data_IF_206132640813
#
_entry.id   IF_206132640813
#
_cell.length_a   1.000
_cell.length_b   1.000
_cell.length_c   1.000
_cell.angle_alpha   90.00
_cell.angle_beta   90.00
_cell.angle_gamma   90.00
#
_symmetry.space_group_name_H-M   'P 1'
#
loop_
_entity.id
_entity.type
_entity.pdbx_description
1 polymer ?
#
# COMPACT_ATOMS: atom_id res chain seq x y z
N UNK A 1 2.30 15.01 -70.15
CA UNK A 1 0.93 14.23 -69.21
C UNK A 1 1.04 15.05 -67.83
N UNK A 2 0.09 16.60 -67.76
CA UNK A 2 -1.34 16.61 -67.73
C UNK A 2 -2.11 15.95 -66.47
N UNK A 3 -1.33 16.92 -65.97
CA UNK A 3 -3.11 17.52 -64.66
C UNK A 3 -4.07 16.11 -64.02
N UNK A 4 -4.38 16.16 -63.01
CA UNK A 4 -5.59 16.77 -62.23
C UNK A 4 -5.29 17.03 -60.62
N UNK A 5 -6.29 18.28 -60.11
CA UNK A 5 -6.53 18.47 -59.74
C UNK A 5 -7.73 18.35 -58.81
N UNK A 6 -7.53 17.73 -57.36
CA UNK A 6 -8.69 17.30 -56.69
C UNK A 6 -9.14 18.66 -55.78
N UNK A 7 -10.43 19.10 -56.38
CA UNK A 7 -10.84 20.05 -55.34
C UNK A 7 -10.64 19.97 -53.45
N UNK A 8 -10.32 20.74 -53.00
CA UNK A 8 -10.38 20.73 -51.83
C UNK A 8 -11.82 20.95 -51.42
N UNK A 9 -12.40 20.28 -49.95
CA UNK A 9 -13.30 20.46 -49.47
C UNK A 9 -12.69 21.36 -48.23
N UNK A 10 -13.08 21.92 -47.77
CA UNK A 10 -13.28 22.48 -46.89
C UNK A 10 -13.76 22.09 -45.73
N UNK A 11 -12.44 21.41 -44.49
CA UNK A 11 -13.58 20.99 -43.36
C UNK A 11 -13.72 22.46 -42.36
N UNK A 12 -15.21 22.12 -42.15
CA UNK A 12 -16.28 22.75 -41.21
C UNK A 12 -15.19 22.59 -39.82
N UNK A 13 -14.90 23.83 -39.44
CA UNK A 13 -14.28 24.17 -38.42
C UNK A 13 -15.39 23.64 -37.18
N UNK A 14 -15.33 22.20 -36.64
CA UNK A 14 -16.32 21.29 -35.81
C UNK A 14 -15.75 22.15 -33.96
N UNK A 15 -16.55 23.28 -34.01
CA UNK A 15 -15.93 24.08 -32.70
C UNK A 15 -15.70 22.39 -31.44
N UNK A 16 -14.66 22.68 -30.69
CA UNK A 16 -14.99 21.44 -29.53
C UNK A 16 -15.93 21.78 -28.34
N UNK A 17 -16.11 21.02 -28.30
CA UNK A 17 -17.50 20.85 -26.81
C UNK A 17 -17.13 21.87 -25.76
N UNK A 18 -16.29 22.28 -25.38
CA UNK A 18 -15.84 23.05 -24.21
C UNK A 18 -15.32 24.24 -25.38
N UNK A 19 -15.42 24.80 -25.92
CA UNK A 19 -15.90 26.64 -26.52
C UNK A 19 -16.85 26.88 -26.19
N UNK A 20 -16.88 27.84 -25.09
CA UNK A 20 -18.63 28.64 -24.86
C UNK A 20 -17.50 29.88 -25.58
N UNK A 21 -18.14 30.72 -26.13
CA UNK A 21 -18.02 31.87 -27.04
C UNK A 21 -19.28 32.70 -26.35
N UNK A 22 -19.17 34.02 -26.68
CA UNK A 22 -19.72 35.18 -26.10
C UNK A 22 -21.68 35.12 -26.56
N UNK A 23 -21.17 34.57 -27.99
CA UNK A 23 -22.29 34.15 -28.55
C UNK A 23 -23.55 33.03 -27.97
N UNK A 24 -23.00 32.29 -27.39
CA UNK A 24 -23.29 30.93 -26.43
C UNK A 24 -23.64 31.69 -25.28
N UNK A 25 -23.24 32.36 -24.40
CA UNK A 25 -23.52 33.33 -23.26
C UNK A 25 -24.91 34.03 -23.24
N UNK A 26 -24.22 34.99 -24.56
CA UNK A 26 -25.87 35.92 -24.83
C UNK A 26 -27.29 35.25 -25.10
N UNK A 27 -27.02 34.35 -25.62
CA UNK A 27 -28.24 33.38 -26.04
C UNK A 27 -28.86 32.98 -24.99
N UNK A 28 -28.08 32.60 -23.99
CA UNK A 28 -28.56 31.65 -22.72
C UNK A 28 -29.19 32.74 -21.89
N UNK A 29 -28.91 34.23 -22.06
CA UNK A 29 -29.57 35.30 -21.18
C UNK A 29 -31.25 35.52 -22.17
N UNK A 30 -31.42 35.14 -23.40
CA UNK A 30 -32.04 35.75 -24.37
C UNK A 30 -33.32 34.27 -24.28
N UNK A 31 -33.54 33.55 -24.00
CA UNK A 31 -34.69 32.86 -23.43
C UNK A 31 -34.39 32.15 -21.69
N UNK A 32 -34.30 33.30 -20.90
CA UNK A 32 -34.93 33.17 -19.45
C UNK A 32 -35.76 34.22 -19.33
N UNK A 33 -37.62 33.70 -19.58
CA UNK A 33 -38.57 33.99 -19.17
C UNK A 33 -38.76 33.26 -17.92
N UNK A 34 -38.91 33.97 -17.28
CA UNK A 34 -39.26 33.10 -15.85
C UNK A 34 -40.37 32.98 -16.04
N UNK A 35 -41.31 31.70 -16.09
CA UNK A 35 -42.37 30.75 -15.47
C UNK A 35 -42.54 30.78 -13.83
N UNK A 36 -43.61 31.56 -13.26
CA UNK A 36 -43.60 31.05 -11.83
C UNK A 36 -43.87 29.47 -11.65
N UNK A 37 -42.60 28.49 -11.53
CA UNK A 37 -43.38 27.18 -11.12
C UNK A 37 -43.68 27.39 -9.37
N UNK A 38 -44.75 26.84 -9.24
CA UNK A 38 -45.68 26.97 -7.90
C UNK A 38 -43.94 25.68 -7.20
N UNK A 39 -43.92 25.44 -5.89
CA UNK A 39 -43.60 24.84 -4.98
C UNK A 39 -44.12 23.47 -4.75
N UNK A 40 -43.26 22.22 -4.73
CA UNK A 40 -44.09 20.68 -4.86
C UNK A 40 -44.82 20.82 -3.38
N UNK A 41 -45.96 20.41 -3.33
CA UNK A 41 -46.56 19.90 -1.65
C UNK A 41 -46.48 18.73 -1.86
N UNK A 42 -46.08 18.66 0.07
CA UNK A 42 -45.24 17.45 0.56
C UNK A 42 -46.50 16.21 0.59
N UNK A 43 -46.32 15.26 -0.57
CA UNK A 43 -46.88 13.37 -0.21
C UNK A 43 -46.23 13.08 1.26
N UNK A 44 -47.27 13.39 1.77
CA UNK A 44 -47.38 12.29 3.23
C UNK A 44 -47.56 10.79 2.38
N UNK A 45 -46.16 10.17 2.75
CA UNK A 45 -46.16 8.38 2.98
C UNK A 45 -46.21 8.11 4.26
N UNK A 46 -47.14 7.56 4.36
CA UNK A 46 -47.42 7.37 5.90
C UNK A 46 -46.60 5.76 6.25
N UNK A 47 -45.49 5.86 7.29
CA UNK A 47 -44.77 4.94 7.48
C UNK A 47 -45.66 4.57 8.99
N UNK A 48 -45.62 2.90 8.61
CA UNK A 48 -46.06 2.02 9.18
C UNK A 48 -44.82 1.57 10.62
N UNK A 49 -44.71 2.09 11.67
CA UNK A 49 -43.73 1.66 12.32
C UNK A 49 -44.08 0.78 13.11
N UNK A 50 -43.56 -0.39 13.10
CA UNK A 50 -43.14 -1.16 14.39
C UNK A 50 -42.37 -0.87 15.08
N UNK A 51 -42.54 -0.90 16.33
CA UNK A 51 -42.04 -0.39 17.56
C UNK A 51 -42.22 -2.32 18.26
N UNK A 52 -40.93 -2.63 18.07
CA UNK A 52 -40.93 -3.78 19.34
C UNK A 52 -40.29 -3.20 20.61
N UNK A 53 -40.59 -2.92 21.49
CA UNK A 53 -40.70 -2.40 23.02
C UNK A 53 -40.66 -3.88 23.81
N UNK A 54 -39.48 -4.36 24.24
CA UNK A 54 -39.53 -4.04 25.86
C UNK A 54 -40.57 -5.57 26.53
N UNK A 55 -40.35 -6.51 26.67
CA UNK A 55 -41.00 -7.36 28.07
C UNK A 55 -40.38 -6.94 28.97
N UNK A 56 -41.36 -6.31 30.47
CA UNK A 56 -41.12 -6.24 31.80
C UNK A 56 -42.43 -6.97 32.09
N UNK A 57 -42.04 -7.90 32.99
CA UNK A 57 -43.09 -8.88 33.69
C UNK A 57 -43.74 -8.11 34.34
N UNK A 58 -44.76 -8.20 34.94
CA UNK A 58 -45.67 -8.07 36.43
C UNK A 58 -46.69 -6.88 36.16
N UNK A 59 -47.80 -7.88 35.77
CA UNK A 59 -49.29 -7.73 36.87
C UNK A 59 -50.38 -8.38 36.11
N UNK A 60 -50.87 -9.27 36.56
CA UNK A 60 -51.61 -10.24 36.04
C UNK A 60 -53.22 -9.64 37.21
N UNK A 61 -53.73 -8.45 36.36
CA UNK A 61 -55.00 -8.16 36.57
C UNK A 61 -55.93 -8.77 35.44
N UNK A 62 -57.00 -9.35 36.35
CA UNK A 62 -58.31 -9.93 35.62
C UNK A 62 -58.96 -9.65 34.75
N UNK A 63 -59.36 -9.44 33.45
CA UNK A 63 -60.00 -8.92 32.51
C UNK A 63 -60.17 -9.34 31.40
N UNK A 64 -61.25 -10.22 31.05
CA UNK A 64 -60.55 -11.40 29.83
C UNK A 64 -61.28 -10.47 28.13
N UNK A 65 -60.59 -10.12 27.74
CA UNK A 65 -60.23 -9.94 26.37
C UNK A 65 -60.13 -11.26 25.39
N UNK A 66 -61.22 -11.21 24.77
CA UNK A 66 -61.49 -12.54 23.56
C UNK A 66 -60.24 -12.22 22.70
N UNK A 67 -59.48 -13.03 22.58
CA UNK A 67 -57.92 -12.29 21.07
C UNK A 67 -58.44 -13.42 20.28
N UNK A 68 -58.29 -12.85 19.62
CA UNK A 68 -58.44 -13.34 17.72
C UNK A 68 -57.25 -14.61 17.91
N UNK A 69 -57.44 -15.34 16.64
CA UNK A 69 -56.80 -16.71 16.61
C UNK A 69 -55.51 -16.33 16.11
N UNK A 70 -55.08 -15.32 16.35
CA UNK A 70 -53.42 -15.16 16.12
C UNK A 70 -53.11 -14.26 16.75
N UNK A 71 -53.04 -14.11 18.14
CA UNK A 71 -52.41 -13.53 19.06
C UNK A 71 -52.42 -11.67 19.55
N UNK A 72 -53.26 -11.17 18.77
CA UNK A 72 -53.24 -9.79 18.34
C UNK A 72 -54.43 -9.20 19.44
N UNK A 73 -54.07 -7.98 19.85
CA UNK A 73 -55.01 -7.72 20.87
C UNK A 73 -55.98 -6.87 19.85
N UNK A 74 -57.10 -7.39 19.92
CA UNK A 74 -58.28 -6.61 19.16
C UNK A 74 -58.82 -5.37 19.64
N UNK A 75 -57.70 -3.99 18.83
CA UNK A 75 -58.36 -2.95 19.65
C UNK A 75 -60.10 -2.55 19.38
N UNK A 76 -60.91 -2.98 20.41
CA UNK A 76 -61.98 -2.55 20.74
C UNK A 76 -62.54 -1.18 20.02
N UNK A 77 -62.60 -1.15 19.13
CA UNK A 77 -63.30 0.36 18.60
C UNK A 77 -64.75 0.69 19.46
N UNK A 78 -64.84 0.95 20.83
CA UNK A 78 -65.68 1.42 21.25
C UNK A 78 -65.91 3.10 20.65
N UNK A 79 -67.12 2.91 20.16
CA UNK A 79 -67.49 4.20 19.33
C UNK A 79 -67.99 5.45 20.57
N UNK A 80 -67.06 5.53 21.33
CA UNK A 80 -67.43 6.88 21.97
C UNK A 80 -66.57 7.92 21.55
N UNK A 81 -67.50 8.82 20.90
CA UNK A 81 -66.77 9.94 20.23
C UNK A 81 -65.63 10.84 21.02
N UNK A 82 -66.15 10.82 22.51
CA UNK A 82 -65.68 11.79 23.81
C UNK A 82 -64.61 11.26 24.07
N UNK A 83 -63.87 10.12 24.31
CA UNK A 83 -62.83 9.81 24.44
C UNK A 83 -61.51 9.93 23.44
N UNK A 84 -61.60 9.84 22.67
CA UNK A 84 -60.43 10.46 21.54
C UNK A 84 -59.99 11.74 21.83
N UNK A 85 -60.52 12.53 23.07
CA UNK A 85 -59.59 13.81 23.25
C UNK A 85 -58.13 13.31 24.15
N UNK A 86 -58.05 12.01 24.44
CA UNK A 86 -56.48 11.50 25.35
C UNK A 86 -55.76 10.85 24.18
N UNK A 87 -56.37 10.68 23.30
CA UNK A 87 -55.05 10.23 22.20
C UNK A 87 -53.84 11.06 22.62
N UNK A 88 -53.11 10.51 23.27
CA UNK A 88 -51.31 11.24 22.84
C UNK A 88 -50.69 11.65 21.89
N UNK A 89 -50.66 13.11 22.14
CA UNK A 89 -50.43 13.91 20.89
C UNK A 89 -49.12 13.47 20.25
N UNK A 90 -48.97 12.60 18.97
CA UNK A 90 -48.05 12.63 18.95
C UNK A 90 -46.97 13.72 18.84
N UNK A 91 -46.16 12.91 19.72
CA UNK A 91 -45.14 14.45 19.80
C UNK A 91 -44.03 14.43 17.94
N UNK A 92 -44.65 14.82 16.95
CA UNK A 92 -44.33 15.52 16.32
C UNK A 92 -42.51 15.91 16.44
N UNK A 93 -41.90 15.03 15.79
CA UNK A 93 -40.03 14.87 16.71
C UNK A 93 -39.56 16.51 15.97
N UNK A 94 -39.07 16.93 17.23
CA UNK A 94 -38.42 17.89 16.38
C UNK A 94 -37.73 18.08 15.39
N UNK A 95 -37.95 19.15 14.97
CA UNK A 95 -37.45 18.98 13.23
C UNK A 95 -35.55 18.95 13.69
N UNK A 96 -34.74 17.93 13.49
CA UNK A 96 -33.52 17.63 13.88
C UNK A 96 -32.53 18.57 12.99
N UNK A 97 -32.46 19.64 13.79
CA UNK A 97 -31.91 20.98 13.58
C UNK A 97 -30.57 20.34 12.66
N UNK A 98 -30.38 20.67 11.40
CA UNK A 98 -29.05 20.54 10.74
C UNK A 98 -27.86 21.54 10.76
N UNK A 99 -27.07 20.52 11.64
CA UNK A 99 -26.07 20.73 12.57
C UNK A 99 -24.93 21.29 11.32
N UNK A 100 -24.60 22.12 11.40
CA UNK A 100 -23.89 22.63 9.88
C UNK A 100 -22.32 21.67 9.81
N UNK A 101 -21.84 21.43 8.58
CA UNK A 101 -20.21 20.48 8.68
C UNK A 101 -19.42 21.49 9.13
N UNK A 102 -18.76 20.86 10.42
CA UNK A 102 -17.94 21.73 11.11
C UNK A 102 -16.70 21.71 10.03
N UNK A 103 -16.19 21.65 9.29
CA UNK A 103 -15.27 21.83 8.32
C UNK A 103 -13.45 22.09 9.36
N UNK A 104 -13.50 22.82 9.81
CA UNK A 104 -12.84 22.89 11.04
C UNK A 104 -12.28 21.63 11.32
N UNK A 105 -12.87 20.73 11.60
CA UNK A 105 -12.61 20.09 12.42
C UNK A 105 -12.01 18.42 11.29
N UNK A 106 -13.16 18.61 10.25
CA UNK A 106 -12.61 18.04 8.95
C UNK A 106 -11.67 18.07 8.31
N UNK A 107 -11.23 19.40 8.47
CA UNK A 107 -9.60 19.65 8.23
C UNK A 107 -8.15 19.21 8.34
N UNK A 108 -8.94 19.44 10.08
CA UNK A 108 -8.07 18.69 11.15
C UNK A 108 -7.68 17.42 11.15
N UNK A 109 -8.66 16.59 10.90
CA UNK A 109 -8.81 14.98 10.46
C UNK A 109 -7.75 15.01 9.29
N UNK A 110 -8.38 15.98 7.96
CA UNK A 110 -7.70 15.59 6.90
C UNK A 110 -6.28 15.60 6.95
N UNK A 111 -5.55 16.88 7.53
CA UNK A 111 -4.36 17.44 7.47
C UNK A 111 -3.08 16.69 8.49
N UNK A 112 -3.99 16.23 9.56
CA UNK A 112 -2.90 15.96 10.32
C UNK A 112 -2.13 14.86 10.12
N UNK A 113 -2.55 13.61 9.50
CA UNK A 113 -2.12 12.15 9.15
C UNK A 113 -0.87 12.77 7.96
N UNK A 114 -1.60 13.31 7.06
CA UNK A 114 -0.70 14.05 6.31
C UNK A 114 0.95 14.77 6.67
N UNK A 115 0.60 15.55 7.36
CA UNK A 115 1.53 16.18 8.56
C UNK A 115 2.50 15.33 8.33
N UNK A 116 2.12 14.07 9.92
CA UNK A 116 2.86 13.24 10.46
C UNK A 116 3.56 12.76 9.67
N UNK A 117 3.37 12.10 8.61
CA UNK A 117 3.49 11.35 7.30
C UNK A 117 4.93 12.42 7.05
N UNK A 118 4.63 13.39 6.21
CA UNK A 118 6.03 14.32 6.07
C UNK A 118 6.63 14.36 6.61
N UNK A 119 6.77 14.44 8.27
CA UNK A 119 7.85 14.81 8.95
C UNK A 119 8.37 13.74 9.39
N UNK A 120 7.87 12.80 9.56
CA UNK A 120 8.84 11.30 9.51
C UNK A 120 9.60 11.22 8.22
N UNK A 121 8.88 10.85 7.25
CA UNK A 121 9.99 10.94 6.08
C UNK A 121 10.69 11.97 5.77
N UNK A 122 10.82 13.25 6.79
CA UNK A 122 12.05 13.58 6.44
C UNK A 122 13.05 13.83 7.29
N UNK A 123 12.45 13.37 8.66
CA UNK A 123 13.31 12.77 10.09
C UNK A 123 13.97 11.63 9.30
N UNK A 124 13.58 10.42 8.52
CA UNK A 124 13.55 9.65 8.28
C UNK A 124 14.91 9.70 7.56
N UNK A 125 15.15 10.70 6.19
CA UNK A 125 15.52 11.32 5.34
C UNK A 125 17.27 11.73 6.03
N UNK A 126 16.86 12.58 6.69
CA UNK A 126 17.98 13.67 7.92
C UNK A 126 18.70 12.81 8.75
N UNK A 127 17.99 11.25 9.59
CA UNK A 127 18.84 10.50 9.72
C UNK A 127 19.46 9.88 8.87
N UNK A 128 18.39 9.17 7.65
CA UNK A 128 19.77 8.14 6.73
C UNK A 128 20.97 9.25 5.89
N UNK A 129 20.91 10.13 6.00
CA UNK A 129 21.91 11.19 4.84
C UNK A 129 22.76 11.14 5.64
N UNK A 130 23.14 10.77 6.83
CA UNK A 130 24.20 11.21 7.75
C UNK A 130 25.00 9.81 8.03
N UNK A 131 24.27 8.46 7.72
CA UNK A 131 24.13 7.30 7.57
C UNK A 131 25.55 6.56 6.62
N UNK A 132 26.59 7.07 6.67
CA UNK A 132 27.38 6.29 5.78
C UNK A 132 27.08 4.69 6.78
N UNK A 133 25.95 3.61 6.42
CA UNK A 133 26.45 2.66 7.03
C UNK A 133 27.61 2.19 6.12
N UNK A 134 28.69 1.42 7.15
CA UNK A 134 29.84 0.72 6.99
C UNK A 134 29.45 -0.31 6.54
N UNK A 135 29.66 0.25 5.28
CA UNK A 135 29.56 -1.63 3.92
C UNK A 135 30.82 -2.62 4.93
N UNK A 136 29.67 -3.69 5.31
CA UNK A 136 30.75 -4.90 5.71
C UNK A 136 31.28 -5.71 5.17
N UNK A 137 30.50 -5.59 3.88
CA UNK A 137 31.15 -5.87 2.41
C UNK A 137 32.26 -5.08 1.75
N UNK A 138 33.50 -6.50 2.11
CA UNK A 138 33.95 -5.60 0.55
C UNK A 138 34.24 -6.23 -0.43
N UNK A 139 34.41 -6.23 -1.85
CA UNK A 139 34.49 -6.82 -3.09
C UNK A 139 36.35 -6.55 -3.18
N UNK A 140 36.95 -7.80 -3.55
CA UNK A 140 38.26 -7.69 -4.63
C UNK A 140 37.77 -8.21 -5.41
N UNK A 141 38.48 -7.80 -6.55
CA UNK A 141 38.92 -8.39 -7.61
C UNK A 141 40.19 -9.05 -8.17
N UNK A 142 40.25 -10.60 -8.11
CA UNK A 142 41.84 -10.96 -8.35
C UNK A 142 41.99 -11.50 -9.65
N UNK A 143 43.28 -11.58 -10.34
CA UNK A 143 43.27 -12.23 -11.44
C UNK A 143 44.42 -13.27 -11.26
N UNK A 144 43.90 -14.55 -11.41
CA UNK A 144 45.21 -16.09 -11.16
C UNK A 144 44.94 -16.48 -12.59
N UNK A 145 45.84 -16.42 -12.66
CA UNK A 145 46.91 -17.45 -13.83
C UNK A 145 47.31 -18.81 -13.71
N UNK A 146 47.14 -19.90 -14.20
CA UNK A 146 47.29 -21.05 -14.35
C UNK A 146 48.63 -21.08 -15.07
N UNK A 147 49.27 -22.06 -14.75
CA UNK A 147 50.25 -22.69 -15.81
C UNK A 147 50.36 -24.32 -16.47
N UNK A 148 48.81 -24.70 -16.13
CA UNK A 148 48.92 -26.11 -17.13
C UNK A 148 47.19 -25.53 -17.87
N UNK A 149 46.73 -24.69 -17.49
CA UNK A 149 45.83 -23.84 -18.01
C UNK A 149 44.39 -24.81 -16.67
N UNK A 150 44.23 -25.44 -15.86
CA UNK A 150 43.47 -26.56 -15.51
C UNK A 150 43.47 -26.02 -14.21
N UNK A 151 44.79 -25.98 -13.06
CA UNK A 151 44.70 -26.11 -11.77
C UNK A 151 45.30 -24.65 -11.46
N UNK A 152 43.92 -24.11 -10.67
CA UNK A 152 44.68 -22.99 -9.63
C UNK A 152 44.40 -23.20 -8.24
N UNK A 153 45.33 -22.37 -7.73
CA UNK A 153 45.68 -22.08 -6.14
C UNK A 153 45.37 -20.90 -5.92
N UNK A 154 45.22 -20.07 -5.30
CA UNK A 154 45.42 -19.04 -4.74
C UNK A 154 45.03 -18.75 -3.05
N UNK A 155 45.66 -17.43 -2.73
CA UNK A 155 45.72 -17.01 -1.13
C UNK A 155 44.62 -16.01 -1.23
N UNK A 156 43.58 -16.13 -0.28
CA UNK A 156 42.64 -14.46 -0.02
C UNK A 156 43.32 -13.61 0.76
N UNK A 157 43.54 -12.63 1.09
CA UNK A 157 43.81 -11.33 2.00
C UNK A 157 42.45 -10.98 2.80
N UNK A 158 41.77 -11.61 4.03
CA UNK A 158 40.84 -10.58 4.69
C UNK A 158 41.71 -10.00 5.66
N UNK A 159 40.74 -8.46 5.85
CA UNK A 159 41.57 -7.92 6.75
C UNK A 159 40.82 -7.65 7.90
N UNK A 160 41.92 -7.89 9.14
CA UNK A 160 41.40 -7.33 10.45
C UNK A 160 40.04 -8.80 10.85
N UNK A 161 39.42 -8.51 11.24
CA UNK A 161 38.34 -9.02 11.44
C UNK A 161 37.62 -9.83 10.30
N UNK A 162 37.85 -9.57 9.21
CA UNK A 162 36.94 -9.87 7.96
C UNK A 162 37.52 -11.88 7.55
N UNK A 163 35.78 -12.11 7.01
CA UNK A 163 36.08 -13.60 6.74
C UNK A 163 35.88 -13.48 5.31
N UNK A 164 36.19 -14.33 4.13
CA UNK A 164 35.52 -14.51 3.12
C UNK A 164 34.01 -15.00 3.31
N UNK A 165 33.38 -14.26 2.57
CA UNK A 165 32.01 -14.71 2.55
C UNK A 165 31.67 -15.63 1.25
N UNK A 166 31.89 -15.27 0.31
CA UNK A 166 31.83 -16.02 -1.38
C UNK A 166 33.03 -15.72 -2.42
N UNK A 167 32.98 -16.24 -3.16
CA UNK A 167 33.42 -15.96 -4.04
C UNK A 167 33.39 -16.34 -5.39
N UNK A 168 33.33 -15.91 -6.50
CA UNK A 168 32.64 -16.21 -8.04
C UNK A 168 33.53 -15.85 -9.40
N UNK A 169 33.70 -16.52 -10.15
CA UNK A 169 34.04 -16.53 -11.21
C UNK A 169 33.55 -16.85 -12.27
N UNK A 170 33.86 -15.70 -13.43
CA UNK A 170 32.72 -15.74 -14.53
C UNK A 170 33.68 -16.13 -16.13
N UNK A 171 33.11 -17.07 -16.78
CA UNK A 171 34.06 -17.04 -17.64
C UNK A 171 33.72 -17.91 -18.80
N UNK A 172 33.86 -18.15 -20.25
CA UNK A 172 33.58 -18.42 -21.44
C UNK A 172 34.86 -19.39 -22.16
N UNK A 173 34.45 -20.52 -22.11
CA UNK A 173 35.34 -21.60 -22.80
C UNK A 173 34.51 -21.91 -24.01
N UNK A 174 34.96 -22.05 -25.82
CA UNK A 174 34.68 -22.30 -26.49
C UNK A 174 32.64 -22.12 -26.64
N UNK A 175 32.83 -20.83 -26.14
CA UNK A 175 31.40 -20.17 -26.16
C UNK A 175 30.30 -21.21 -25.27
N UNK A 176 30.92 -21.91 -24.70
CA UNK A 176 30.10 -22.37 -23.22
C UNK A 176 30.41 -21.40 -21.64
N UNK A 177 29.61 -20.73 -21.43
CA UNK A 177 29.44 -20.09 -20.01
C UNK A 177 29.54 -20.91 -18.76
N UNK A 178 30.50 -20.44 -17.89
CA UNK A 178 30.39 -21.05 -16.92
C UNK A 178 30.86 -20.49 -16.12
N UNK A 179 30.11 -20.72 -14.77
CA UNK A 179 30.56 -20.16 -13.20
C UNK A 179 30.95 -20.88 -12.19
N UNK A 180 31.99 -20.54 -11.67
CA UNK A 180 32.70 -20.95 -10.71
C UNK A 180 32.12 -20.35 -9.45
N UNK A 181 32.06 -21.19 -8.40
CA UNK A 181 31.67 -20.26 -6.89
C UNK A 181 32.09 -21.11 -5.62
N UNK A 182 32.33 -20.49 -5.04
CA UNK A 182 32.35 -20.90 -3.00
C UNK A 182 31.51 -20.29 -2.44
N UNK A 183 30.39 -20.68 -1.55
CA UNK A 183 29.37 -20.21 -0.83
C UNK A 183 29.57 -20.26 0.75
N UNK A 184 30.03 -19.54 1.59
CA UNK A 184 29.85 -19.89 2.75
C UNK A 184 28.60 -20.44 3.55
N UNK A 185 27.78 -20.02 2.97
CA UNK A 185 26.25 -20.23 3.49
C UNK A 185 25.47 -21.74 2.74
N UNK A 186 26.09 -22.21 2.32
CA UNK A 186 25.61 -23.67 1.76
C UNK A 186 25.94 -24.74 2.64
N UNK A 187 25.60 -25.80 2.63
CA UNK A 187 25.88 -27.20 3.76
C UNK A 187 27.06 -27.77 3.40
N UNK A 188 28.22 -27.36 2.43
CA UNK A 188 29.38 -27.73 2.08
C UNK A 188 30.42 -26.41 1.70
N UNK A 189 30.62 -25.39 2.53
CA UNK A 189 31.02 -23.99 2.93
C UNK A 189 32.47 -24.46 2.42
N UNK A 190 33.12 -25.36 2.60
CA UNK A 190 34.23 -25.69 2.03
C UNK A 190 34.55 -25.79 0.51
N UNK A 191 33.44 -26.29 -0.18
CA UNK A 191 33.16 -27.18 -1.50
C UNK A 191 33.13 -25.74 -2.77
N UNK A 192 34.17 -25.91 -3.49
CA UNK A 192 34.30 -24.86 -4.76
C UNK A 192 33.51 -25.52 -5.90
N UNK A 193 32.17 -25.32 -6.79
CA UNK A 193 31.62 -25.41 -7.66
C UNK A 193 31.44 -25.31 -9.12
N UNK A 194 31.43 -25.58 -9.96
CA UNK A 194 31.48 -25.23 -11.32
C UNK A 194 30.36 -25.57 -12.09
N UNK A 195 29.72 -24.62 -12.86
CA UNK A 195 28.26 -25.04 -13.10
C UNK A 195 28.42 -24.54 -14.53
N UNK A 196 28.36 -25.44 -15.60
CA UNK A 196 27.85 -24.83 -16.70
C UNK A 196 26.98 -24.12 -16.90
N UNK A 197 26.52 -23.38 -17.47
CA UNK A 197 25.49 -22.48 -17.61
C UNK A 197 24.70 -22.87 -19.03
N UNK A 198 24.79 -23.81 -19.99
CA UNK A 198 24.41 -24.02 -20.97
C UNK A 198 23.78 -25.65 -20.65
N UNK A 199 24.42 -26.61 -19.79
CA UNK A 199 24.23 -27.48 -19.45
C UNK A 199 23.30 -27.77 -17.91
N UNK A 200 23.44 -26.90 -17.53
CA UNK A 200 22.79 -26.96 -15.97
C UNK A 200 23.61 -28.00 -15.07
N UNK A 201 24.74 -28.03 -16.04
CA UNK A 201 25.46 -29.46 -15.04
C UNK A 201 26.48 -28.86 -13.85
N UNK A 202 26.42 -29.53 -13.13
CA UNK A 202 27.33 -28.99 -11.47
C UNK A 202 28.27 -29.41 -11.13
N UNK A 203 29.31 -29.34 -11.23
CA UNK A 203 30.59 -30.37 -10.81
C UNK A 203 31.34 -29.74 -9.60
N UNK A 204 31.42 -30.53 -8.11
CA UNK A 204 32.66 -30.45 -7.59
C UNK A 204 33.85 -30.04 -8.13
N UNK A 205 34.68 -29.44 -7.89
CA UNK A 205 35.80 -29.09 -8.43
C UNK A 205 37.31 -28.32 -7.86
N UNK A 206 36.83 -28.56 -6.41
CA UNK A 206 37.64 -27.78 -5.64
C UNK A 206 37.71 -27.88 -4.17
N UNK A 207 38.38 -27.47 -3.35
CA UNK A 207 38.32 -26.98 -1.83
C UNK A 207 38.78 -25.05 -1.29
N UNK A 208 37.98 -24.66 -0.55
CA UNK A 208 38.39 -23.77 0.29
C UNK A 208 39.34 -24.38 1.38
N UNK A 209 40.12 -23.42 1.56
CA UNK A 209 40.98 -23.88 3.40
C UNK A 209 40.76 -22.82 4.04
N UNK A 210 39.90 -22.58 5.07
CA UNK A 210 39.77 -21.40 6.00
C UNK A 210 41.03 -21.41 6.99
N UNK A 211 41.68 -22.29 7.07
CA UNK A 211 43.41 -22.25 8.36
C UNK A 211 43.99 -21.14 7.48
N UNK A 212 44.31 -21.07 6.26
CA UNK A 212 45.07 -20.64 5.53
C UNK A 212 44.56 -19.65 4.26
N UNK A 213 43.28 -19.17 4.00
CA UNK A 213 42.31 -18.84 2.99
C UNK A 213 42.73 -19.16 1.83
N UNK A 214 43.41 -20.31 1.28
CA UNK A 214 43.53 -21.24 0.32
C UNK A 214 42.76 -21.00 -0.24
N UNK A 215 41.72 -21.09 -1.72
CA UNK A 215 41.77 -21.89 -2.92
C UNK A 215 42.57 -22.89 -3.67
N UNK A 216 41.82 -23.87 -3.90
CA UNK A 216 42.38 -25.07 -4.63
C UNK A 216 41.37 -25.58 -5.55
N UNK A 217 41.46 -25.54 -7.05
CA UNK A 217 40.72 -25.89 -7.48
C UNK A 217 41.15 -26.59 -8.85
N UNK A 218 40.67 -27.60 -9.67
CA UNK A 218 40.84 -27.95 -11.56
C UNK A 218 39.39 -27.94 -11.57
N UNK A 219 39.45 -27.16 -13.11
CA UNK A 219 38.34 -27.10 -14.02
C UNK A 219 37.97 -28.22 -14.37
N UNK A 220 36.31 -28.70 -14.49
CA UNK A 220 35.69 -29.57 -14.88
C UNK A 220 35.47 -29.67 -16.80
N UNK A 221 36.47 -30.45 -17.78
CA UNK A 221 35.92 -30.68 -18.95
C UNK A 221 36.29 -28.92 -19.98
N UNK A 222 37.03 -27.98 -19.22
CA UNK A 222 37.26 -27.18 -19.39
C UNK A 222 38.90 -25.77 -19.24
N UNK A 223 39.32 -25.27 -20.33
CA UNK A 223 40.31 -24.85 -20.04
C UNK A 223 40.52 -23.05 -20.35
N UNK A 224 41.53 -22.86 -19.29
CA UNK A 224 41.33 -21.20 -19.00
C UNK A 224 42.81 -20.79 -18.74
N UNK A 225 43.76 -19.33 -19.22
CA UNK A 225 44.94 -19.71 -18.67
C UNK A 225 44.37 -18.58 -17.38
N UNK A 226 43.74 -17.56 -17.73
CA UNK A 226 43.57 -16.66 -16.85
C UNK A 226 41.72 -16.68 -16.04
N UNK A 227 41.72 -16.69 -14.90
CA UNK A 227 40.30 -16.47 -14.68
C UNK A 227 40.44 -15.04 -13.20
N UNK A 228 39.27 -14.45 -13.89
CA UNK A 228 38.82 -13.20 -13.31
C UNK A 228 38.19 -13.49 -12.00
N UNK A 229 38.34 -13.80 -10.62
CA UNK A 229 38.01 -14.10 -9.35
C UNK A 229 37.30 -12.94 -8.81
N UNK A 230 35.91 -12.49 -8.11
CA UNK A 230 35.69 -11.71 -7.20
C UNK A 230 35.08 -12.54 -6.27
N UNK A 231 36.06 -11.33 -5.14
CA UNK A 231 35.73 -12.22 -3.54
C UNK A 231 34.78 -11.16 -3.49
N UNK A 232 34.05 -11.61 -2.10
CA UNK A 232 33.26 -10.60 -0.79
C UNK A 232 33.66 -11.29 0.08
N UNK A 233 34.09 -10.18 0.64
CA UNK A 233 34.69 -10.40 2.36
C UNK A 233 33.53 -9.56 2.99
N UNK A 234 33.02 -10.72 4.44
CA UNK A 234 32.25 -9.90 4.91
C UNK A 234 32.94 -9.46 6.50
N UNK A 235 32.89 -8.47 7.34
CA UNK A 235 33.49 -8.27 8.43
C UNK A 235 32.54 -8.14 9.60
N UNK A 236 32.87 -9.01 10.34
CA UNK A 236 32.16 -9.74 11.54
C UNK A 236 31.98 -8.42 12.71
N UNK A 237 33.29 -7.85 12.48
CA UNK A 237 33.53 -6.51 13.76
C UNK A 237 33.02 -5.60 13.36
N UNK A 238 32.02 -5.17 12.29
CA UNK A 238 31.71 -3.78 12.58
C UNK A 238 29.78 -4.62 12.89
N UNK A 239 29.48 -4.08 13.96
CA UNK A 239 28.27 -4.70 14.55
C UNK A 239 27.18 -3.51 13.75
N UNK A 240 26.53 -4.54 13.21
CA UNK A 240 25.06 -3.91 12.40
C UNK A 240 23.95 -3.51 13.44
N UNK A 241 24.57 -2.75 14.58
CA UNK A 241 23.77 -1.61 15.41
C UNK A 241 23.11 -0.85 14.25
N UNK A 242 22.04 -1.06 13.81
CA UNK A 242 21.20 0.07 13.54
C UNK A 242 20.57 0.95 14.45
N UNK A 243 21.53 2.29 14.37
CA UNK A 243 21.05 3.08 15.28
C UNK A 243 20.31 3.04 15.84
N UNK A 244 20.05 3.61 17.09
CA UNK A 244 19.25 3.71 17.72
C UNK A 244 17.74 4.73 17.67
N UNK A 245 18.16 5.60 16.37
CA UNK A 245 17.17 6.09 15.82
C UNK A 245 16.48 5.61 15.20
N UNK A 246 17.05 4.46 14.22
CA UNK A 246 16.47 3.92 13.40
C UNK A 246 15.18 3.10 13.89
N UNK A 247 15.92 2.15 14.53
CA UNK A 247 15.24 1.49 15.56
C UNK A 247 13.42 2.05 15.91
N UNK A 248 13.97 2.94 16.56
CA UNK A 248 12.99 4.18 17.27
C UNK A 248 11.93 4.44 15.79
N UNK A 249 12.07 5.01 14.95
CA UNK A 249 11.55 5.52 13.53
C UNK A 249 10.77 3.97 13.22
N UNK A 250 11.09 2.75 13.05
CA UNK A 250 11.05 1.82 12.21
C UNK A 250 9.71 1.08 13.38
N UNK A 251 10.13 1.20 14.97
CA UNK A 251 9.18 1.13 16.05
C UNK A 251 7.62 1.99 15.84
N UNK A 252 7.90 3.37 16.01
CA UNK A 252 6.74 4.09 15.71
C UNK A 252 6.18 4.17 14.17
N UNK A 253 7.06 3.97 13.19
CA UNK A 253 5.78 3.66 11.89
C UNK A 253 4.88 2.38 11.84
N UNK A 254 5.64 1.32 12.73
CA UNK A 254 4.47 0.38 13.03
C UNK A 254 3.45 0.41 14.11
N UNK A 255 3.68 1.26 15.09
CA UNK A 255 2.60 1.72 15.75
C UNK A 255 1.34 2.64 15.00
N UNK A 256 1.93 3.13 13.94
CA UNK A 256 1.03 4.65 13.51
C UNK A 256 -0.09 4.19 12.83
N UNK A 257 0.03 2.84 12.24
CA UNK A 257 -1.50 2.38 11.59
C UNK A 257 -2.43 2.09 12.71
N UNK A 258 -2.41 1.42 14.52
CA UNK A 258 -2.94 1.36 15.63
C UNK A 258 -3.46 2.27 15.82
N UNK A 259 -2.26 3.45 15.79
CA UNK A 259 -2.64 4.99 17.06
C UNK A 259 -3.60 5.22 15.48
N UNK A 260 -3.49 5.58 14.38
CA UNK A 260 -4.41 5.92 13.35
C UNK A 260 -5.60 5.34 13.34
N UNK A 261 -5.59 4.12 13.73
CA UNK A 261 -7.04 3.46 13.88
C UNK A 261 -8.24 3.76 15.12
N UNK A 262 -7.23 3.76 16.09
CA UNK A 262 -7.67 4.51 17.65
C UNK A 262 -8.03 5.84 17.15
N UNK A 263 -7.23 6.66 16.53
CA UNK A 263 -8.09 8.17 16.53
C UNK A 263 -8.97 8.32 15.55
N UNK A 264 -9.30 7.46 14.45
CA UNK A 264 -10.94 6.67 14.32
C UNK A 264 -12.36 6.75 14.56
N UNK A 265 -12.03 5.73 15.84
CA UNK A 265 -12.46 5.18 16.64
C UNK A 265 -13.28 6.55 17.62
N UNK A 266 -11.90 7.29 18.23
CA UNK A 266 -12.14 8.15 19.65
C UNK A 266 -13.17 9.09 18.92
N UNK A 267 -12.87 9.69 17.66
CA UNK A 267 -13.73 10.71 16.98
C UNK A 267 -14.83 10.25 16.90
N UNK A 268 -15.51 9.17 16.23
CA UNK A 268 -16.89 8.67 16.22
C UNK A 268 -17.02 8.65 17.91
N UNK A 269 -16.69 8.04 18.61
CA UNK A 269 -16.66 7.92 20.33
C UNK A 269 -17.17 8.77 20.51
N UNK A 270 -16.41 10.22 20.44
CA UNK A 270 -16.68 11.66 21.16
C UNK A 270 -17.69 12.60 20.04
N UNK A 271 -18.57 12.38 19.16
CA UNK A 271 -19.50 12.63 18.31
C UNK A 271 -18.69 13.93 17.49
N UNK A 272 -17.72 13.63 17.60
CA UNK A 272 -16.40 14.36 16.24
C UNK A 272 -16.44 13.78 14.78
N UNK A 273 -18.22 13.66 14.40
CA UNK A 273 -18.37 12.56 13.30
C UNK A 273 -17.50 13.68 11.90
N UNK A 274 -17.31 14.82 11.70
CA UNK A 274 -16.67 15.91 10.95
C UNK A 274 -15.01 14.78 11.22
N UNK A 275 -14.65 15.11 12.04
CA UNK A 275 -12.94 14.74 12.23
C UNK A 275 -12.76 13.51 12.21
N UNK A 276 -13.49 12.44 11.88
CA UNK A 276 -13.57 10.66 11.71
C UNK A 276 -13.81 10.95 10.25
N UNK A 277 -14.75 11.51 9.59
CA UNK A 277 -14.46 11.26 8.18
C UNK A 277 -13.39 12.07 7.15
N UNK A 278 -13.06 13.03 8.20
CA UNK A 278 -11.59 13.84 7.42
C UNK A 278 -10.45 12.90 7.53
N UNK A 279 -10.29 11.62 9.01
CA UNK A 279 -9.37 10.82 9.21
C UNK A 279 -9.51 9.72 8.35
N UNK A 280 -10.48 9.27 7.66
CA UNK A 280 -10.90 8.60 6.57
C UNK A 280 -10.59 8.84 5.73
N UNK A 281 -11.10 9.96 4.62
CA UNK A 281 -10.79 10.54 3.49
C UNK A 281 -9.22 10.60 3.59
N UNK A 282 -8.41 10.74 4.63
CA UNK A 282 -7.12 10.54 4.37
C UNK A 282 -6.47 9.55 4.29
N UNK A 283 -7.01 8.47 4.56
CA UNK A 283 -6.81 7.55 4.36
C UNK A 283 -6.37 6.62 2.95
N UNK A 284 -7.62 7.50 2.34
CA UNK A 284 -7.90 7.15 0.68
C UNK A 284 -6.45 7.39 -0.12
N UNK A 285 -6.19 9.15 0.70
CA UNK A 285 -4.93 9.51 0.14
C UNK A 285 -3.87 8.96 0.20
N UNK A 286 -3.78 8.32 1.13
CA UNK A 286 -2.22 7.63 1.62
C UNK A 286 -2.44 6.10 0.67
N UNK A 287 -3.56 5.23 1.12
CA UNK A 287 -3.57 4.43 0.22
C UNK A 287 -3.74 3.87 -0.87
N UNK A 288 -3.96 4.58 -1.80
CA UNK A 288 -4.34 4.53 -2.92
C UNK A 288 -2.83 4.69 -3.62
N UNK A 289 -2.08 5.75 -3.65
CA UNK A 289 -0.89 5.69 -3.84
C UNK A 289 0.03 4.73 -3.81
N UNK A 290 0.36 4.18 -2.75
CA UNK A 290 0.76 3.13 -2.27
C UNK A 290 0.37 1.78 -2.83
N UNK A 291 -0.91 2.21 -3.09
CA UNK A 291 -1.74 0.52 -3.56
C UNK A 291 -1.38 0.66 -5.38
N UNK A 292 -1.25 1.82 -5.91
CA UNK A 292 -0.84 2.19 -7.21
C UNK A 292 0.91 1.88 -7.57
N UNK A 293 1.51 1.99 -6.65
CA UNK A 293 3.38 1.78 -6.63
C UNK A 293 3.18 0.09 -6.40
N UNK A 294 2.45 0.02 -5.15
CA UNK A 294 2.58 -1.76 -5.28
C UNK A 294 1.74 -3.10 -6.77
N UNK A 295 0.77 -2.23 -7.65
CA UNK A 295 0.68 -2.70 -8.54
C UNK A 295 2.04 -2.34 -9.49
N UNK A 296 2.46 -0.90 -9.81
CA UNK A 296 3.17 -1.03 -10.60
C UNK A 296 4.51 -1.68 -10.25
N UNK A 297 4.95 -1.60 -9.48
CA UNK A 297 6.42 -2.77 -8.73
C UNK A 297 5.80 -3.89 -9.31
N UNK A 298 4.65 -4.63 -9.14
CA UNK A 298 4.37 -6.14 -9.33
C UNK A 298 4.65 -6.19 -10.80
N UNK A 299 3.98 -5.17 -11.71
CA UNK A 299 4.06 -5.08 -13.30
C UNK A 299 5.18 -5.00 -14.28
N UNK A 300 6.56 -4.68 -13.29
CA UNK A 300 7.66 -4.63 -14.15
C UNK A 300 8.01 -5.72 -14.28
N UNK A 301 8.52 -6.37 -15.46
CA UNK A 301 9.09 -7.70 -15.46
C UNK A 301 10.92 -7.99 -15.09
#
# INVERSE_FOLDING_TARGET
MAEDESAGVEPSEEKPFFAIDAEDVAAADATATPTPSQPPQPVMLGSLGGGTNGLSPGDVGAGGLQANPWGAPMQQLTGDPHAMARQTAYSVPQPVEKTGVRWGQFLLGFFIPVVIVVTLSFVDGLVNRNYEYGDPWRSEMLEVSSSDNQTYEFTLAPNGTERVQQFYIEAEHQGERFTIYMDQYTIDEDSIWQVNQSSDETSRIGTYHHQNATAYFQLAGVQAGTLEVVVEYYDDGGEYDEPPAQAAIDFVCCLLPFAYLASIIAAFATGRKALGVGLMSASLLIILPLLFLIIALSAMP
#
